data_IF_109811394570
#
_entry.id   IF_109811394570
#
_cell.length_a   1.000
_cell.length_b   1.000
_cell.length_c   1.000
_cell.angle_alpha   90.00
_cell.angle_beta   90.00
_cell.angle_gamma   90.00
#
_symmetry.space_group_name_H-M   'P 1'
#
loop_
_entity.id
_entity.type
_entity.pdbx_description
1 polymer ?
#
# COMPACT_ATOMS: atom_id res chain seq x y z
N UNK A 1 11.07 -0.22 -45.89
CA UNK A 1 10.10 0.67 -45.36
C UNK A 1 8.74 -0.46 -44.95
N UNK A 2 8.64 -0.14 -43.56
CA UNK A 2 7.60 -0.86 -42.57
C UNK A 2 6.30 -0.20 -42.70
N UNK A 3 5.23 -0.07 -43.27
CA UNK A 3 4.31 0.21 -43.57
C UNK A 3 3.67 -0.06 -41.58
N UNK A 4 3.51 1.00 -41.15
CA UNK A 4 2.93 1.34 -39.62
C UNK A 4 1.54 2.39 -40.52
N UNK A 5 0.27 1.76 -40.71
CA UNK A 5 -0.70 2.52 -41.02
C UNK A 5 -1.23 2.77 -39.41
N UNK A 6 -1.16 4.11 -38.95
CA UNK A 6 -1.80 4.37 -37.69
C UNK A 6 -3.24 5.00 -37.41
N UNK A 7 -3.63 3.80 -38.00
CA UNK A 7 -5.35 3.52 -37.56
C UNK A 7 -5.90 2.43 -36.67
N UNK A 8 -5.95 2.28 -35.64
CA UNK A 8 -6.51 1.36 -34.61
C UNK A 8 -8.04 0.80 -35.30
N UNK A 9 -7.38 -0.16 -36.45
CA UNK A 9 -9.21 -0.87 -36.75
C UNK A 9 -9.24 -2.03 -35.75
N UNK A 10 -10.38 -2.06 -35.19
CA UNK A 10 -10.55 -3.90 -34.84
C UNK A 10 -10.54 -4.80 -36.13
N UNK A 11 -9.30 -6.09 -35.53
CA UNK A 11 -9.26 -6.96 -36.64
C UNK A 11 -10.45 -7.98 -37.53
N UNK A 12 -10.58 -8.16 -38.50
CA UNK A 12 -11.73 -8.96 -38.99
C UNK A 12 -11.89 -10.49 -38.31
N UNK A 13 -12.70 -10.96 -37.83
CA UNK A 13 -12.59 -12.63 -37.45
C UNK A 13 -11.74 -13.14 -38.05
N UNK A 14 -11.46 -13.48 -39.59
CA UNK A 14 -10.49 -14.28 -40.37
C UNK A 14 -9.16 -13.47 -39.77
N UNK A 15 -8.94 -11.75 -39.37
CA UNK A 15 -7.32 -11.41 -39.16
C UNK A 15 -6.74 -11.95 -37.45
N UNK A 16 -7.80 -11.92 -36.80
CA UNK A 16 -7.93 -12.95 -35.26
C UNK A 16 -7.68 -13.70 -35.31
N UNK A 17 -7.78 -15.40 -36.27
CA UNK A 17 -7.54 -16.32 -36.86
C UNK A 17 -5.91 -16.60 -36.88
N UNK A 18 -6.15 -15.49 -38.24
CA UNK A 18 -4.47 -15.92 -38.56
C UNK A 18 -3.68 -15.29 -37.50
N UNK A 19 -3.60 -14.08 -36.92
CA UNK A 19 -2.69 -13.77 -35.18
C UNK A 19 -2.73 -14.97 -34.15
N UNK A 20 -3.89 -15.34 -34.41
CA UNK A 20 -4.19 -16.65 -33.21
C UNK A 20 -3.13 -17.66 -33.89
N UNK A 21 -3.24 -17.92 -34.96
CA UNK A 21 -2.00 -19.54 -36.18
C UNK A 21 -0.48 -18.77 -35.65
N UNK A 22 -0.05 -17.49 -35.62
CA UNK A 22 1.15 -16.82 -35.25
C UNK A 22 1.69 -17.10 -33.99
N UNK A 23 0.88 -16.55 -33.25
CA UNK A 23 1.25 -16.92 -31.68
C UNK A 23 1.50 -18.37 -31.22
N UNK A 24 -0.02 -19.18 -31.84
CA UNK A 24 0.76 -20.70 -31.14
C UNK A 24 1.87 -21.05 -31.64
N UNK A 25 2.69 -20.28 -32.64
CA UNK A 25 4.12 -21.47 -33.40
C UNK A 25 5.53 -20.56 -32.22
N UNK A 26 4.65 -19.41 -31.85
CA UNK A 26 5.78 -18.64 -31.58
C UNK A 26 6.21 -18.32 -29.77
N UNK A 27 5.19 -19.02 -29.43
CA UNK A 27 5.50 -18.69 -27.68
C UNK A 27 6.35 -20.32 -27.83
N UNK A 28 7.71 -20.18 -26.57
CA UNK A 28 8.04 -20.40 -26.39
C UNK A 28 7.19 -21.08 -25.43
N UNK A 29 6.91 -22.38 -24.62
CA UNK A 29 6.29 -22.79 -23.89
C UNK A 29 6.93 -22.15 -22.60
N UNK A 30 7.07 -20.91 -21.74
CA UNK A 30 7.40 -20.74 -20.73
C UNK A 30 6.00 -21.29 -20.22
N UNK A 31 6.04 -22.22 -19.07
CA UNK A 31 4.73 -22.87 -18.02
C UNK A 31 4.12 -21.36 -17.85
N UNK A 32 3.39 -20.87 -18.41
CA UNK A 32 2.80 -19.27 -17.96
C UNK A 32 1.98 -20.15 -16.44
N UNK A 33 1.89 -19.87 -15.47
CA UNK A 33 1.29 -20.15 -14.30
C UNK A 33 -0.15 -19.74 -14.55
N UNK A 34 -0.82 -20.87 -14.47
CA UNK A 34 -2.34 -20.90 -14.41
C UNK A 34 -2.96 -19.76 -13.69
N UNK A 35 -3.69 -19.01 -13.87
CA UNK A 35 -4.41 -18.29 -12.70
C UNK A 35 -5.18 -19.40 -11.45
N UNK A 36 -4.48 -19.97 -10.62
CA UNK A 36 -4.25 -20.74 -9.97
C UNK A 36 -3.61 -21.94 -9.30
N UNK A 37 -2.27 -21.78 -10.15
CA UNK A 37 -1.09 -22.76 -10.09
C UNK A 37 -0.47 -22.04 -8.58
N UNK A 38 0.16 -22.51 -7.50
CA UNK A 38 0.99 -22.22 -6.53
C UNK A 38 2.20 -21.57 -7.03
N UNK A 39 2.61 -20.30 -6.94
CA UNK A 39 3.55 -19.17 -7.66
C UNK A 39 4.80 -19.66 -6.75
N UNK A 40 5.87 -19.79 -7.26
CA UNK A 40 7.56 -20.50 -6.94
C UNK A 40 7.56 -19.76 -5.53
N UNK A 41 7.91 -20.62 -4.74
CA UNK A 41 8.58 -20.16 -3.28
C UNK A 41 9.46 -18.72 -3.47
N UNK A 42 10.87 -18.63 -4.57
CA UNK A 42 11.21 -17.83 -5.34
C UNK A 42 11.02 -16.30 -5.31
N UNK A 43 9.46 -16.57 -6.17
CA UNK A 43 8.86 -15.10 -6.42
C UNK A 43 8.26 -14.70 -4.86
N UNK A 44 7.41 -15.39 -4.29
CA UNK A 44 7.12 -15.00 -2.88
C UNK A 44 8.41 -14.55 -1.94
N UNK A 45 9.43 -15.24 -1.74
CA UNK A 45 10.76 -14.79 -1.35
C UNK A 45 11.13 -13.09 -2.05
N UNK A 46 10.98 -13.03 -3.33
CA UNK A 46 11.41 -11.70 -4.17
C UNK A 46 10.74 -10.69 -3.71
N UNK A 47 9.42 -10.99 -3.37
CA UNK A 47 8.41 -10.28 -2.88
C UNK A 47 8.78 -9.30 -1.71
N UNK A 48 9.08 -10.45 -1.03
CA UNK A 48 8.91 -10.10 0.70
C UNK A 48 10.66 -9.62 0.89
N UNK A 49 11.48 -9.59 -0.25
CA UNK A 49 12.88 -9.37 -0.27
C UNK A 49 12.38 -7.68 -0.62
N UNK A 50 11.42 -7.84 -2.05
CA UNK A 50 11.66 -6.22 -2.15
C UNK A 50 10.48 -4.88 -1.77
N UNK A 51 9.46 -5.66 -0.79
CA UNK A 51 8.83 -5.56 0.54
C UNK A 51 10.16 -4.92 1.71
N UNK A 52 10.65 -5.41 2.14
CA UNK A 52 12.16 -5.58 2.94
C UNK A 52 13.38 -4.55 2.58
N UNK A 53 13.31 -4.05 0.96
CA UNK A 53 14.15 -3.50 0.74
C UNK A 53 13.31 -2.10 0.51
N UNK A 54 12.22 -1.99 0.63
CA UNK A 54 12.03 -0.47 0.65
C UNK A 54 11.55 -0.13 2.45
N UNK A 55 12.20 -1.26 2.97
CA UNK A 55 12.10 -1.56 4.55
C UNK A 55 13.49 0.05 4.99
N UNK A 56 14.40 -0.10 4.48
CA UNK A 56 15.29 1.58 4.69
C UNK A 56 14.45 2.39 5.42
N UNK A 57 12.90 2.71 5.38
CA UNK A 57 12.04 3.79 6.06
C UNK A 57 11.40 2.77 6.49
N UNK A 58 11.33 2.10 8.02
CA UNK A 58 10.22 1.52 8.40
C UNK A 58 9.11 2.47 8.83
N UNK A 59 8.47 2.13 7.72
CA UNK A 59 7.01 2.73 8.21
C UNK A 59 6.67 2.44 9.45
N UNK A 60 6.71 3.37 10.10
CA UNK A 60 6.29 2.95 11.69
C UNK A 60 4.26 2.40 11.57
N UNK A 61 3.83 2.79 10.70
CA UNK A 61 2.07 1.95 10.55
C UNK A 61 2.34 0.79 9.76
N UNK A 62 3.06 0.37 8.81
CA UNK A 62 2.95 -0.73 8.11
C UNK A 62 3.96 -1.74 8.92
N UNK A 63 4.61 -1.98 9.65
CA UNK A 63 5.41 -2.92 9.95
C UNK A 63 4.21 -3.09 11.92
N UNK A 64 3.50 -4.18 11.72
CA UNK A 64 2.43 -4.24 12.66
C UNK A 64 3.03 -4.29 14.33
N UNK A 65 4.13 -3.93 14.02
CA UNK A 65 5.10 -3.92 15.73
C UNK A 65 4.53 -2.49 16.40
N UNK A 66 4.06 -2.69 17.64
CA UNK A 66 3.78 -1.62 18.42
C UNK A 66 4.87 -0.73 18.14
N UNK A 67 4.75 0.53 18.11
CA UNK A 67 6.50 1.43 17.78
C UNK A 67 5.58 2.21 19.63
N UNK A 68 6.56 2.43 20.05
CA UNK A 68 6.92 3.80 21.22
C UNK A 68 7.02 4.78 20.74
N UNK A 69 6.60 5.71 21.52
CA UNK A 69 7.22 7.27 21.68
C UNK A 69 8.25 7.72 21.52
N UNK A 70 8.76 6.70 22.67
CA UNK A 70 10.56 7.26 22.92
C UNK A 70 11.28 6.35 21.99
N UNK A 71 11.38 5.27 21.10
CA UNK A 71 11.79 5.06 19.86
C UNK A 71 11.88 5.60 18.60
N UNK A 72 10.85 6.58 18.37
CA UNK A 72 10.34 7.28 17.15
C UNK A 72 11.48 8.70 17.44
N UNK A 73 12.63 8.85 16.55
CA UNK A 73 13.44 9.85 15.94
C UNK A 73 13.09 11.02 15.59
N UNK A 74 11.89 10.84 14.65
CA UNK A 74 11.37 11.84 14.40
C UNK A 74 10.74 13.00 15.29
N UNK A 75 10.81 14.79 14.29
CA UNK A 75 10.45 15.74 15.80
C UNK A 75 9.00 15.63 15.65
N UNK A 76 8.24 15.43 14.65
CA UNK A 76 6.91 15.51 14.00
C UNK A 76 6.38 14.52 13.27
N UNK A 77 5.45 14.43 14.35
CA UNK A 77 4.44 12.67 14.39
C UNK A 77 3.06 12.74 13.54
N UNK A 78 2.90 12.59 12.39
CA UNK A 78 1.43 12.26 11.77
C UNK A 78 0.96 11.37 11.25
N UNK A 79 -1.01 11.66 11.26
CA UNK A 79 -1.68 10.46 11.82
C UNK A 79 -2.56 11.53 10.53
N UNK A 80 -3.13 10.73 9.55
CA UNK A 80 -4.13 11.18 8.50
C UNK A 80 -5.12 10.26 8.55
N UNK A 81 -6.41 10.24 8.90
CA UNK A 81 -7.70 10.02 8.55
C UNK A 81 -7.60 9.28 6.83
N UNK A 82 -7.78 8.18 6.69
CA UNK A 82 -8.18 7.32 5.00
C UNK A 82 -9.68 7.69 4.90
N UNK A 83 -10.47 7.85 5.86
CA UNK A 83 -11.64 8.19 5.54
C UNK A 83 -11.96 10.11 4.89
N UNK A 84 -11.83 10.31 6.10
CA UNK A 84 -12.10 12.14 5.71
C UNK A 84 -10.62 12.58 5.10
N UNK A 85 -9.41 12.42 5.00
CA UNK A 85 -8.45 12.65 4.46
C UNK A 85 -7.42 13.83 5.45
N UNK A 86 -8.34 14.12 7.05
CA UNK A 86 -7.78 14.91 7.68
C UNK A 86 -6.09 14.29 8.50
N UNK A 87 -5.42 15.13 8.14
CA UNK A 87 -3.98 15.15 8.64
C UNK A 87 -4.24 15.15 9.76
N UNK A 88 -3.62 14.89 11.02
CA UNK A 88 -3.35 15.17 12.03
C UNK A 88 -1.87 15.33 12.89
N UNK A 89 -1.16 16.61 13.24
CA UNK A 89 -0.04 16.47 13.38
C UNK A 89 0.63 16.86 15.09
N UNK A 90 1.28 16.33 15.64
CA UNK A 90 2.11 16.70 16.71
C UNK A 90 3.55 16.42 16.47
N UNK A 91 3.87 17.44 17.61
CA UNK A 91 5.11 17.36 17.95
C UNK A 91 6.20 16.29 18.68
N UNK A 92 6.64 15.34 18.70
CA UNK A 92 7.54 14.26 19.19
C UNK A 92 6.93 14.26 20.86
N UNK A 93 7.47 15.90 21.22
CA UNK A 93 8.15 16.77 22.73
C UNK A 93 6.80 16.48 23.13
N UNK A 94 5.78 16.75 22.60
CA UNK A 94 4.14 17.08 22.99
C UNK A 94 3.42 16.00 22.98
N UNK A 95 3.79 14.98 22.02
CA UNK A 95 3.30 13.38 22.35
C UNK A 95 4.25 13.17 23.48
N UNK A 96 5.32 13.37 23.95
CA UNK A 96 5.90 12.48 25.20
C UNK A 96 5.43 13.19 26.34
N UNK A 97 5.06 14.51 26.55
CA UNK A 97 4.03 15.07 27.14
C UNK A 97 2.92 14.79 27.43
N UNK A 98 1.85 14.41 26.85
CA UNK A 98 0.75 14.05 26.82
C UNK A 98 0.20 13.02 27.61
N UNK A 99 1.42 11.74 26.51
CA UNK A 99 0.65 10.38 26.69
C UNK A 99 1.84 9.51 27.23
N UNK A 100 2.98 10.10 27.67
CA UNK A 100 4.17 9.70 28.32
C UNK A 100 5.02 8.45 27.24
N UNK A 101 6.45 8.56 27.56
CA UNK A 101 7.35 8.20 26.47
C UNK A 101 7.27 6.49 25.54
N UNK A 102 6.83 5.99 27.29
CA UNK A 102 6.21 4.12 26.84
C UNK A 102 4.83 4.67 26.02
N UNK A 103 4.24 5.31 25.39
CA UNK A 103 3.00 5.36 24.63
C UNK A 103 2.99 4.46 23.73
N UNK A 104 2.22 3.59 23.12
CA UNK A 104 2.45 3.14 21.56
C UNK A 104 1.91 4.33 20.67
N UNK A 105 2.13 4.68 19.72
CA UNK A 105 2.42 5.53 18.59
C UNK A 105 0.71 5.22 17.87
N UNK A 106 1.11 3.86 17.74
CA UNK A 106 -0.65 2.94 16.82
C UNK A 106 -2.04 3.93 17.79
N UNK A 107 -1.60 3.63 19.22
CA UNK A 107 -2.76 4.16 20.06
C UNK A 107 -3.07 5.79 20.05
N UNK A 108 -1.93 6.40 20.14
CA UNK A 108 -2.10 7.80 20.25
C UNK A 108 -2.68 8.46 19.28
N UNK A 109 -1.83 8.02 18.11
CA UNK A 109 -2.66 8.60 16.26
C UNK A 109 -3.91 7.66 16.55
N UNK A 110 -4.06 7.03 16.78
CA UNK A 110 -6.30 6.71 16.77
C UNK A 110 -6.91 7.56 17.79
N UNK A 111 -6.06 8.09 18.97
CA UNK A 111 -7.15 9.16 19.85
C UNK A 111 -6.81 10.61 19.65
N UNK A 112 -5.60 10.35 18.84
CA UNK A 112 -5.39 12.00 18.26
C UNK A 112 -6.76 12.27 16.81
N UNK A 113 -6.92 10.73 16.54
CA UNK A 113 -8.17 11.27 14.93
C UNK A 113 -9.63 11.27 15.82
N UNK A 114 -9.61 10.32 16.74
CA UNK A 114 -10.76 10.13 17.59
C UNK A 114 -11.32 11.45 17.97
N UNK A 115 -10.71 12.40 18.19
CA UNK A 115 -10.68 13.71 18.85
C UNK A 115 -11.38 14.90 18.05
N UNK A 116 -10.27 14.41 16.47
CA UNK A 116 -10.16 16.16 15.58
C UNK A 116 -11.16 15.37 14.39
N UNK A 117 -11.68 14.15 14.25
CA UNK A 117 -12.31 14.04 12.84
C UNK A 117 -13.78 14.07 13.25
N UNK A 118 -14.13 15.07 12.34
CA UNK A 118 -15.65 15.93 12.18
C UNK A 118 -16.64 14.89 11.68
N UNK A 119 -16.19 13.73 10.78
CA UNK A 119 -17.09 12.77 9.91
C UNK A 119 -16.73 11.58 10.59
N UNK A 120 -17.20 11.71 12.28
CA UNK A 120 -18.22 10.38 12.85
C UNK A 120 -19.45 10.51 12.17
N UNK A 121 -18.81 9.37 11.30
CA UNK A 121 -20.73 9.09 10.45
C UNK A 121 -20.79 7.37 10.37
N UNK A 122 -20.49 6.78 11.38
CA UNK A 122 -20.93 5.58 11.80
C UNK A 122 -20.96 5.01 13.25
N UNK A 123 -21.36 3.61 13.45
CA UNK A 123 -21.12 3.00 14.77
C UNK A 123 -19.72 2.63 15.06
N UNK A 124 -19.59 2.32 16.11
CA UNK A 124 -18.04 2.04 16.46
C UNK A 124 -17.65 0.87 15.63
N UNK A 125 -18.67 -0.34 15.39
CA UNK A 125 -18.51 -1.30 15.05
C UNK A 125 -18.06 -1.23 13.41
N UNK A 126 -18.76 -0.29 12.72
CA UNK A 126 -19.10 -0.48 11.16
C UNK A 126 -18.22 0.92 10.54
N UNK A 127 -17.99 1.77 10.44
CA UNK A 127 -16.52 2.69 10.17
C UNK A 127 -16.08 3.68 11.25
N UNK A 128 -14.89 3.13 11.75
CA UNK A 128 -13.82 3.60 12.38
C UNK A 128 -13.11 4.96 11.79
N UNK A 129 -12.66 5.76 12.36
CA UNK A 129 -11.49 6.81 11.69
C UNK A 129 -10.13 5.58 11.44
N UNK A 130 -9.83 5.20 10.03
CA UNK A 130 -8.91 4.79 9.90
C UNK A 130 -7.37 5.25 9.61
N UNK A 131 -6.85 5.10 10.70
CA UNK A 131 -5.28 5.80 10.47
C UNK A 131 -4.29 5.31 9.31
N UNK A 132 -3.79 6.26 8.41
CA UNK A 132 -2.22 6.41 7.46
C UNK A 132 -1.71 7.31 8.65
N UNK A 133 -0.80 6.56 8.64
CA UNK A 133 0.66 7.09 9.35
C UNK A 133 1.96 7.62 8.02
N UNK A 134 1.18 8.54 7.25
CA UNK A 134 2.30 8.90 6.28
C UNK A 134 3.69 8.91 6.53
N UNK A 135 4.72 9.06 5.96
CA UNK A 135 5.75 9.27 6.02
C UNK A 135 6.11 10.25 4.72
N UNK A 136 7.01 11.44 5.21
CA UNK A 136 6.96 12.28 3.61
C UNK A 136 7.95 11.57 2.94
#
# INVERSE_FOLDING_TARGET
MTDHPASWRMPTPRQMEKLAAVVDRKTPTLSGLAPGDDLPPEYWKALLDDAGADGGDADPGASGHPLRLGQIRQHLLRVGCRRCGRIVEIQMVDAVRLYGPDAIWRHVGQRLLDNTCSLRTGRHEEDGCWPAYDVP
#
